data_IF_976625553316
#
_entry.id   IF_976625553316
#
_cell.length_a   1.000
_cell.length_b   1.000
_cell.length_c   1.000
_cell.angle_alpha   90.00
_cell.angle_beta   90.00
_cell.angle_gamma   90.00
#
_symmetry.space_group_name_H-M   'P 1'
#
loop_
_entity.id
_entity.type
_entity.pdbx_description
1 polymer ?
#
# COMPACT_ATOMS: atom_id res chain seq x y z
N UNK A 1 9.43 17.42 3.89
CA UNK A 1 10.26 16.95 2.21
C UNK A 1 9.27 17.45 1.26
N UNK A 2 9.81 17.27 0.12
CA UNK A 2 9.12 17.66 -1.02
C UNK A 2 8.86 16.08 -2.22
N UNK A 3 7.89 15.86 -2.52
CA UNK A 3 7.84 15.13 -3.62
C UNK A 3 7.09 15.62 -4.83
N UNK A 4 6.98 15.56 -5.92
CA UNK A 4 6.68 15.81 -7.25
C UNK A 4 5.81 14.58 -7.48
N UNK A 5 4.21 15.25 -8.03
CA UNK A 5 3.62 14.23 -8.87
C UNK A 5 2.98 14.95 -10.15
N UNK A 6 3.08 14.78 -11.10
CA UNK A 6 2.48 14.67 -13.11
C UNK A 6 1.66 15.87 -12.98
N UNK A 7 0.86 16.09 -12.43
CA UNK A 7 -0.23 16.83 -12.34
C UNK A 7 -1.29 16.63 -13.24
N UNK A 8 -2.52 16.73 -13.08
CA UNK A 8 -3.61 16.19 -14.73
C UNK A 8 -3.59 17.23 -15.49
N UNK A 9 -2.92 18.50 -15.32
CA UNK A 9 -3.33 19.63 -16.25
C UNK A 9 -2.07 20.58 -16.71
N UNK A 10 -0.78 20.37 -16.25
CA UNK A 10 0.40 21.42 -16.38
C UNK A 10 1.67 20.99 -15.76
N UNK A 11 2.46 21.45 -15.46
CA UNK A 11 3.80 21.08 -15.43
C UNK A 11 3.21 20.68 -13.57
N UNK A 12 4.40 19.90 -13.37
CA UNK A 12 4.50 19.13 -12.06
C UNK A 12 4.47 19.71 -10.70
N UNK A 13 3.53 19.51 -10.36
CA UNK A 13 3.08 19.82 -8.76
C UNK A 13 4.32 19.43 -7.24
N UNK A 14 4.89 20.02 -6.50
CA UNK A 14 5.56 19.71 -5.36
C UNK A 14 4.50 19.33 -4.07
N UNK A 15 4.24 18.60 -3.42
CA UNK A 15 3.33 18.12 -2.72
C UNK A 15 4.41 18.54 -1.58
N UNK A 16 4.02 19.42 -0.31
CA UNK A 16 4.82 19.56 0.90
C UNK A 16 4.52 18.50 2.06
N UNK A 17 5.48 17.76 2.47
CA UNK A 17 4.96 16.91 3.76
C UNK A 17 6.09 17.51 4.93
N UNK A 18 5.42 17.98 5.78
CA UNK A 18 6.11 18.02 7.63
C UNK A 18 6.35 16.75 8.23
N UNK A 19 7.49 17.33 9.13
CA UNK A 19 7.72 16.27 10.17
C UNK A 19 6.09 15.57 10.76
N UNK A 20 5.20 16.82 10.74
CA UNK A 20 3.73 16.50 11.55
C UNK A 20 2.82 15.25 10.77
N UNK A 21 3.10 16.00 9.16
CA UNK A 21 1.89 15.39 8.14
C UNK A 21 2.39 13.96 8.35
N UNK A 22 4.01 13.34 8.42
CA UNK A 22 4.75 12.45 8.04
C UNK A 22 4.69 11.34 9.75
N UNK A 23 4.15 12.27 10.33
CA UNK A 23 4.26 11.49 11.93
C UNK A 23 2.86 10.55 12.11
N UNK A 24 1.84 11.81 11.56
CA UNK A 24 0.48 11.12 11.52
C UNK A 24 0.12 10.10 10.31
N UNK A 25 0.79 10.04 9.46
CA UNK A 25 0.73 9.07 8.38
C UNK A 25 1.53 7.82 8.94
N UNK A 26 2.49 7.83 9.57
CA UNK A 26 3.00 6.73 10.37
C UNK A 26 1.99 5.87 10.90
N UNK A 27 1.67 7.10 11.84
CA UNK A 27 0.88 6.47 13.32
C UNK A 27 -1.09 5.98 12.49
N UNK A 28 -1.15 6.49 11.02
CA UNK A 28 -2.47 5.75 10.62
C UNK A 28 -1.99 4.82 10.34
N UNK A 29 -0.79 4.46 10.02
CA UNK A 29 -0.29 2.82 9.21
C UNK A 29 -0.15 2.09 10.22
N UNK A 30 0.35 2.22 11.25
CA UNK A 30 0.45 1.26 12.26
C UNK A 30 -0.64 1.43 13.06
N UNK A 31 -1.39 1.83 12.65
CA UNK A 31 -2.79 1.50 13.82
C UNK A 31 -3.82 0.79 12.72
N UNK A 32 -3.72 1.00 11.39
CA UNK A 32 -4.82 0.31 10.45
C UNK A 32 -4.42 -0.92 9.95
N UNK A 33 -3.13 -0.96 9.54
CA UNK A 33 -2.17 -2.32 9.37
C UNK A 33 -1.80 -2.90 10.47
N UNK A 34 -1.50 -4.45 10.47
CA UNK A 34 -0.66 -5.45 11.32
C UNK A 34 0.65 -5.20 10.97
N UNK A 35 1.23 -4.29 11.87
CA UNK A 35 2.66 -4.01 11.58
C UNK A 35 3.06 -4.33 12.92
N UNK A 36 4.28 -5.25 13.05
CA UNK A 36 4.46 -5.48 14.42
C UNK A 36 6.18 -5.82 14.49
N UNK A 37 6.45 -5.34 15.52
CA UNK A 37 8.26 -4.86 16.05
C UNK A 37 8.46 -6.45 15.53
N UNK A 38 9.95 -6.12 15.07
CA UNK A 38 10.46 -7.23 14.36
C UNK A 38 10.19 -7.46 12.35
N UNK A 39 9.36 -6.60 12.15
CA UNK A 39 8.50 -7.12 10.98
C UNK A 39 9.92 -6.77 9.69
N UNK A 40 10.05 -7.35 9.15
CA UNK A 40 11.04 -7.41 8.11
C UNK A 40 10.63 -6.88 6.28
N UNK A 41 10.49 -5.93 5.92
CA UNK A 41 9.70 -5.27 4.95
C UNK A 41 10.06 -5.11 3.34
N UNK A 42 10.28 -6.06 2.48
CA UNK A 42 10.96 -5.82 1.18
C UNK A 42 10.15 -4.30 0.74
N UNK A 43 11.60 -3.34 0.17
CA UNK A 43 10.93 -2.26 -0.47
C UNK A 43 12.11 -2.35 -2.08
N UNK A 44 10.97 -2.60 -2.62
CA UNK A 44 11.11 -2.67 -4.23
C UNK A 44 10.66 -1.30 -5.22
N UNK A 45 9.87 -0.46 -4.90
CA UNK A 45 9.45 0.82 -5.52
C UNK A 45 10.36 1.81 -5.16
N UNK A 46 10.63 3.00 -6.32
CA UNK A 46 11.47 3.78 -6.19
C UNK A 46 11.45 4.96 -4.90
N UNK A 47 12.26 4.62 -4.41
CA UNK A 47 12.26 5.78 -2.80
C UNK A 47 11.93 7.11 -3.11
N UNK A 48 11.39 7.89 -4.20
CA UNK A 48 11.22 9.20 -4.65
C UNK A 48 9.61 9.30 -4.84
N UNK A 49 9.33 7.80 -4.91
CA UNK A 49 7.52 7.60 -4.68
C UNK A 49 7.03 7.43 -3.43
N UNK A 50 5.63 8.33 -2.54
CA UNK A 50 5.35 7.78 -1.05
C UNK A 50 4.63 6.37 -1.07
N UNK A 51 4.73 5.46 -2.14
CA UNK A 51 4.76 4.05 -1.82
C UNK A 51 5.49 3.44 -1.67
N UNK A 52 6.82 3.98 -1.76
CA UNK A 52 8.13 2.91 -0.99
C UNK A 52 8.80 3.70 -0.07
N UNK A 53 8.42 5.02 -0.40
CA UNK A 53 9.31 6.34 1.21
C UNK A 53 8.12 6.20 1.96
N UNK A 54 6.83 5.68 2.72
CA UNK A 54 6.02 5.50 3.44
C UNK A 54 6.67 4.70 3.99
N UNK A 55 6.50 2.96 2.99
CA UNK A 55 6.92 1.91 4.25
C UNK A 55 8.28 2.10 4.62
N UNK A 56 9.11 2.41 4.21
CA UNK A 56 10.75 2.78 5.00
C UNK A 56 10.76 3.23 6.17
N UNK A 57 10.03 4.07 5.87
CA UNK A 57 9.48 5.21 7.57
C UNK A 57 8.90 4.47 8.71
N UNK A 58 7.84 3.79 7.93
CA UNK A 58 6.82 3.12 8.59
C UNK A 58 7.39 1.87 9.09
N UNK A 59 8.70 1.16 9.02
CA UNK A 59 9.28 0.37 9.63
C UNK A 59 10.35 0.72 10.37
N UNK A 60 10.89 1.92 10.17
CA UNK A 60 11.52 2.16 11.18
C UNK A 60 11.27 3.14 12.57
N UNK A 61 9.87 3.52 12.08
CA UNK A 61 9.18 4.28 13.28
C UNK A 61 8.19 2.78 13.79
N UNK A 62 8.10 1.18 13.34
CA UNK A 62 7.50 0.27 14.05
C UNK A 62 8.23 -0.65 14.64
N UNK A 63 9.57 -0.20 14.62
CA UNK A 63 11.13 -0.91 14.89
C UNK A 63 10.96 -2.15 14.25
N UNK A 64 10.92 -2.24 13.07
CA UNK A 64 11.64 -3.50 12.15
C UNK A 64 12.46 -2.72 11.09
N UNK A 65 12.75 -4.14 9.75
CA UNK A 65 13.79 -4.50 9.33
C UNK A 65 13.60 -3.76 7.84
N UNK A 66 14.16 -2.96 7.06
CA UNK A 66 13.71 -2.50 5.68
C UNK A 66 14.44 -3.10 4.58
N UNK A 67 14.20 -3.97 3.98
CA UNK A 67 14.88 -5.02 2.74
C UNK A 67 15.14 -4.08 1.42
N UNK A 68 16.11 -3.45 0.98
CA UNK A 68 15.33 -2.93 -0.29
C UNK A 68 16.48 -3.38 -1.56
N UNK A 69 15.34 -3.36 -2.71
CA UNK A 69 16.02 -4.23 -3.62
C UNK A 69 16.05 -2.90 -4.82
N UNK A 70 17.29 -2.81 -5.23
CA UNK A 70 17.85 -2.30 -6.39
C UNK A 70 16.57 -1.93 -7.46
N UNK A 71 16.15 -2.94 -8.01
CA UNK A 71 15.37 -2.76 -9.28
C UNK A 71 14.24 -4.34 -8.92
N UNK A 72 13.11 -4.02 -9.50
CA UNK A 72 11.90 -5.07 -9.44
C UNK A 72 12.46 -6.54 -10.15
N UNK A 73 12.93 -7.55 -9.51
CA UNK A 73 12.76 -8.76 -11.00
C UNK A 73 11.98 -9.66 -10.03
N UNK A 74 10.89 -10.58 -10.79
CA UNK A 74 9.99 -11.23 -10.09
C UNK A 74 10.74 -12.53 -8.89
N UNK A 75 11.78 -13.16 -10.24
CA UNK A 75 12.79 -14.17 -9.30
C UNK A 75 13.45 -13.72 -8.05
N UNK A 76 13.79 -12.73 -7.94
CA UNK A 76 14.63 -11.82 -6.92
C UNK A 76 14.19 -11.58 -6.10
N UNK A 77 12.82 -11.58 -5.98
CA UNK A 77 11.49 -11.12 -5.45
C UNK A 77 10.66 -12.34 -3.96
N UNK A 78 11.20 -13.23 -5.03
CA UNK A 78 11.03 -14.59 -4.43
C UNK A 78 11.91 -14.85 -3.45
N UNK A 79 12.95 -14.81 -4.32
CA UNK A 79 14.23 -14.63 -3.65
C UNK A 79 14.46 -14.67 -2.14
N UNK A 80 14.54 -13.37 -2.26
CA UNK A 80 14.96 -12.24 -0.49
C UNK A 80 13.83 -12.27 -0.33
N UNK A 81 12.31 -13.21 -0.34
CA UNK A 81 11.20 -13.35 0.65
C UNK A 81 11.66 -14.06 1.44
N UNK A 82 12.48 -15.28 0.68
CA UNK A 82 13.10 -16.26 1.26
C UNK A 82 13.90 -16.19 2.33
N UNK A 83 14.83 -15.85 1.65
CA UNK A 83 16.44 -15.61 2.22
C UNK A 83 16.73 -14.70 3.06
N UNK A 84 15.37 -13.60 3.38
CA UNK A 84 15.33 -12.31 3.99
C UNK A 84 14.66 -12.54 5.26
N UNK A 85 13.41 -13.55 4.95
CA UNK A 85 12.48 -13.67 5.46
C UNK A 85 11.23 -12.30 6.03
N UNK A 86 11.06 -12.32 4.40
CA UNK A 86 9.96 -10.86 4.39
C UNK A 86 8.88 -11.45 5.14
N UNK A 87 8.12 -10.85 5.85
CA UNK A 87 6.76 -10.73 6.37
C UNK A 87 5.94 -10.36 6.06
N UNK A 88 5.83 -8.65 5.26
CA UNK A 88 5.38 -7.96 4.43
C UNK A 88 5.84 -7.16 3.49
N UNK A 89 4.90 -6.80 2.84
CA UNK A 89 5.33 -5.94 1.58
C UNK A 89 4.25 -5.14 0.50
N UNK A 90 4.94 -4.23 -0.02
CA UNK A 90 4.26 -3.32 -1.31
C UNK A 90 4.49 -3.69 -2.56
N UNK A 91 3.85 -4.01 -3.15
CA UNK A 91 4.06 -4.04 -5.10
C UNK A 91 2.64 -3.54 -6.08
N UNK A 92 3.14 -3.23 -6.60
CA UNK A 92 2.11 -2.68 -7.52
C UNK A 92 1.38 -3.54 -8.25
N UNK A 93 -0.14 -3.74 -8.91
CA UNK A 93 -0.62 -4.86 -9.89
C UNK A 93 0.14 -5.73 -10.78
N UNK A 94 1.11 -4.76 -11.20
CA UNK A 94 1.61 -5.47 -12.35
C UNK A 94 3.06 -6.45 -11.85
N UNK A 95 3.56 -6.10 -10.62
CA UNK A 95 4.56 -6.88 -10.30
C UNK A 95 4.11 -7.92 -9.35
N UNK A 96 3.04 -7.65 -8.96
CA UNK A 96 2.53 -9.01 -8.67
C UNK A 96 2.01 -10.31 -9.92
N UNK A 97 1.66 -9.06 -10.85
CA UNK A 97 1.35 -10.31 -12.10
C UNK A 97 3.02 -11.09 -12.74
N UNK A 98 3.81 -10.27 -12.74
CA UNK A 98 4.81 -10.89 -13.11
C UNK A 98 5.52 -11.73 -11.92
N UNK A 99 5.30 -11.50 -10.59
CA UNK A 99 5.89 -12.81 -9.34
C UNK A 99 4.89 -14.00 -10.00
N UNK A 100 3.55 -13.99 -10.18
CA UNK A 100 3.07 -15.31 -10.68
C UNK A 100 3.26 -15.76 -12.17
N UNK A 101 4.24 -15.15 -12.59
CA UNK A 101 4.58 -15.65 -14.34
C UNK A 101 5.86 -16.73 -13.98
N UNK A 102 7.14 -16.39 -12.95
CA UNK A 102 7.85 -17.48 -12.74
C UNK A 102 7.14 -18.84 -11.79
N UNK A 103 8.55 -19.44 -11.72
CA UNK A 103 8.36 -21.07 -10.86
C UNK A 103 8.03 -20.06 -9.22
N UNK A 104 7.09 -20.32 -8.59
CA UNK A 104 6.57 -20.44 -7.56
C UNK A 104 7.70 -21.89 -6.57
N UNK A 105 8.02 -20.49 -5.51
CA UNK A 105 9.14 -21.06 -4.58
C UNK A 105 8.51 -22.23 -3.85
N UNK A 106 8.72 -23.58 -3.17
CA UNK A 106 8.00 -23.91 -1.91
C UNK A 106 7.87 -23.17 -1.30
N UNK A 107 6.25 -23.55 -0.64
CA UNK A 107 5.53 -22.89 0.16
C UNK A 107 6.14 -22.39 1.60
N UNK A 108 6.63 -23.28 2.53
CA UNK A 108 7.83 -22.85 3.18
C UNK A 108 8.43 -21.44 2.83
N UNK A 109 8.77 -21.39 1.91
CA UNK A 109 9.87 -20.24 1.81
C UNK A 109 9.04 -18.87 2.04
N UNK A 110 8.52 -18.82 1.52
CA UNK A 110 7.16 -17.54 2.16
C UNK A 110 6.19 -17.67 2.91
N UNK A 111 6.54 -18.66 3.65
CA UNK A 111 5.23 -18.73 4.94
C UNK A 111 5.18 -18.10 5.92
N UNK A 112 6.38 -17.39 6.33
CA UNK A 112 6.32 -15.95 6.84
C UNK A 112 5.84 -14.81 6.41
N UNK A 113 5.17 -14.14 5.00
CA UNK A 113 4.77 -13.32 4.21
C UNK A 113 3.18 -13.70 4.59
N UNK A 114 2.48 -12.84 5.35
CA UNK A 114 1.80 -12.76 6.20
C UNK A 114 0.89 -11.58 5.01
N UNK A 115 0.73 -10.96 4.61
CA UNK A 115 0.40 -10.23 3.39
C UNK A 115 0.66 -9.17 2.41
N UNK A 116 0.59 -8.95 1.65
CA UNK A 116 0.86 -7.59 0.44
C UNK A 116 0.01 -6.70 0.15
N UNK A 117 0.50 -5.68 0.54
CA UNK A 117 -0.09 -4.51 0.04
C UNK A 117 0.06 -4.06 -1.46
N UNK A 118 -1.12 -3.80 -2.28
CA UNK A 118 -1.23 -3.27 -3.43
C UNK A 118 -2.17 -2.02 -3.51
N UNK A 119 -1.61 -1.24 -4.66
CA UNK A 119 -1.98 -0.23 -5.24
C UNK A 119 -1.32 0.47 -6.45
N UNK A 120 -2.11 2.22 -6.53
CA UNK A 120 -1.30 2.90 -7.29
C UNK A 120 -2.56 2.77 -8.39
N UNK A 121 -2.87 1.68 -8.53
CA UNK A 121 -3.91 1.24 -9.66
C UNK A 121 -4.78 0.25 -9.06
N UNK A 122 -5.66 0.43 -9.55
CA UNK A 122 -6.66 -1.19 -9.53
C UNK A 122 -6.07 -2.38 -9.26
N UNK A 123 -6.26 -3.13 -8.49
CA UNK A 123 -6.07 -4.50 -8.01
C UNK A 123 -7.06 -5.65 -9.13
N UNK A 124 -6.83 -6.18 -10.06
CA UNK A 124 -7.61 -7.31 -10.78
C UNK A 124 -8.19 -8.25 -9.55
N UNK A 125 -9.56 -8.52 -9.55
CA UNK A 125 -10.32 -9.56 -8.57
C UNK A 125 -9.41 -10.89 -8.56
N UNK A 126 -8.92 -11.59 -9.94
CA UNK A 126 -8.12 -12.92 -10.37
C UNK A 126 -6.81 -12.86 -9.73
N UNK A 127 -6.40 -11.41 -9.71
CA UNK A 127 -4.94 -11.11 -9.46
C UNK A 127 -4.80 -11.62 -7.64
N UNK A 128 -6.06 -10.96 -7.12
CA UNK A 128 -6.13 -11.15 -5.40
C UNK A 128 -6.48 -13.07 -4.87
N UNK A 129 -7.19 -13.31 -6.29
CA UNK A 129 -7.47 -14.92 -5.95
C UNK A 129 -6.58 -15.80 -5.76
N UNK A 130 -5.70 -15.39 -7.35
CA UNK A 130 -4.80 -16.34 -7.56
C UNK A 130 -3.14 -16.49 -6.12
N UNK A 131 -2.98 -15.18 -5.44
CA UNK A 131 -2.64 -15.09 -4.37
C UNK A 131 -3.00 -15.51 -3.43
N UNK A 132 -4.50 -15.69 -3.06
CA UNK A 132 -4.86 -16.15 -1.80
C UNK A 132 -4.78 -17.65 -2.42
N UNK A 133 -4.83 -18.49 -3.52
CA UNK A 133 -5.00 -19.74 -3.72
C UNK A 133 -3.36 -20.31 -3.33
N UNK A 134 -2.69 -19.62 -3.29
CA UNK A 134 -0.93 -19.95 -2.84
C UNK A 134 -0.92 -19.25 -1.12
N UNK A 135 -1.84 -19.13 -0.49
CA UNK A 135 -2.14 -18.55 0.87
C UNK A 135 -1.61 -17.27 1.01
N UNK A 136 -1.32 -16.27 0.63
CA UNK A 136 -0.59 -14.96 0.74
C UNK A 136 -1.97 -13.91 0.30
N UNK A 137 -2.41 -12.96 1.84
CA UNK A 137 -3.35 -12.10 1.61
C UNK A 137 -3.10 -10.86 0.72
N UNK A 138 -4.19 -10.40 -0.33
CA UNK A 138 -3.41 -9.29 -0.74
C UNK A 138 -4.44 -7.80 -0.55
N UNK A 139 -3.94 -6.88 0.67
CA UNK A 139 -4.81 -6.30 0.81
C UNK A 139 -4.66 -4.47 -0.36
N UNK A 140 -5.68 -4.26 -1.11
CA UNK A 140 -6.03 -3.11 -1.61
C UNK A 140 -5.86 -1.87 -0.92
N UNK A 141 -4.92 -1.13 -1.50
CA UNK A 141 -4.62 0.18 -0.46
C UNK A 141 -5.42 1.10 -1.77
N UNK A 142 -5.74 2.39 -1.36
CA UNK A 142 -6.19 3.69 -1.84
C UNK A 142 -4.87 4.52 -1.24
N UNK A 143 -4.04 5.31 -1.80
CA UNK A 143 -3.85 6.42 -1.32
C UNK A 143 -3.20 7.56 -2.02
N UNK A 144 -2.56 8.76 -1.68
CA UNK A 144 -2.01 9.90 -2.58
C UNK A 144 -0.98 10.42 -2.13
N UNK A 145 0.07 11.11 -2.73
CA UNK A 145 1.47 11.61 -2.34
C UNK A 145 0.71 12.46 -1.40
N UNK A 146 -0.19 13.33 -1.68
CA UNK A 146 -0.72 14.71 -0.87
C UNK A 146 -1.15 13.95 0.35
N UNK A 147 -1.55 13.09 0.37
CA UNK A 147 -2.20 12.41 1.68
C UNK A 147 -0.75 11.83 2.75
N UNK A 148 0.12 12.13 2.41
CA UNK A 148 1.79 11.57 3.21
C UNK A 148 1.48 9.68 2.30
N UNK A 149 0.64 9.07 1.32
CA UNK A 149 0.21 7.70 1.30
C UNK A 149 -1.30 7.15 1.56
N UNK A 150 -1.35 6.79 2.97
CA UNK A 150 -2.42 5.99 3.10
C UNK A 150 -3.74 7.17 3.14
N UNK A 151 -4.70 6.27 2.50
CA UNK A 151 -6.06 7.04 2.52
C UNK A 151 -7.13 6.18 2.78
N UNK A 152 -7.03 4.72 2.26
CA UNK A 152 -8.14 3.59 2.28
C UNK A 152 -7.52 2.28 2.62
N UNK A 153 -7.61 1.78 3.54
CA UNK A 153 -6.82 0.12 3.00
C UNK A 153 -7.96 -0.81 3.22
N UNK A 154 -8.44 -1.79 2.83
CA UNK A 154 -9.31 -3.05 2.95
C UNK A 154 -9.13 -3.80 3.96
N UNK A 155 -9.06 -4.37 4.93
CA UNK A 155 -9.15 -5.11 6.27
C UNK A 155 -8.84 -6.33 5.65
N UNK A 156 -8.25 -6.80 6.84
CA UNK A 156 -8.07 -8.79 6.38
C UNK A 156 -8.89 -9.92 6.72
N UNK A 157 -10.05 -8.82 7.53
CA UNK A 157 -11.19 -9.42 7.38
C UNK A 157 -12.32 -9.31 6.26
N UNK A 158 -12.16 -8.41 5.59
CA UNK A 158 -13.07 -7.80 4.98
C UNK A 158 -12.52 -8.50 3.32
N UNK A 159 -11.15 -8.30 3.54
CA UNK A 159 -10.36 -8.50 2.24
C UNK A 159 -10.87 -9.54 0.74
N UNK A 160 -11.41 -10.80 1.25
CA UNK A 160 -11.75 -11.99 1.11
C UNK A 160 -13.52 -12.00 0.77
N UNK A 161 -14.23 -10.43 1.60
CA UNK A 161 -15.70 -10.82 0.95
C UNK A 161 -16.27 -9.99 0.20
N UNK A 162 -15.25 -8.66 0.05
CA UNK A 162 -15.13 -7.63 -0.04
C UNK A 162 -13.92 -7.13 -1.41
N UNK A 163 -13.42 -8.33 -2.05
CA UNK A 163 -13.00 -8.31 -3.05
C UNK A 163 -12.78 -7.15 -4.12
N UNK A 164 -12.24 -6.59 -4.31
CA UNK A 164 -12.06 -5.36 -5.36
C UNK A 164 -12.37 -3.76 -4.74
N UNK A 165 -12.97 -4.01 -3.88
CA UNK A 165 -12.61 -2.86 -2.74
C UNK A 165 -11.28 -2.38 -1.97
N UNK A 166 -11.01 -1.10 -1.68
CA UNK A 166 -10.09 -0.16 -1.19
C UNK A 166 -10.66 -0.15 0.52
N UNK A 167 -11.42 -0.66 0.52
CA UNK A 167 -11.72 -0.38 2.27
C UNK A 167 -12.20 0.60 2.45
N UNK A 168 -12.17 0.77 3.85
CA UNK A 168 -12.25 1.81 4.72
C UNK A 168 -11.07 3.07 4.86
N UNK A 169 -11.52 3.99 5.40
CA UNK A 169 -10.27 4.93 5.76
C UNK A 169 -9.50 5.09 6.54
N UNK A 170 -8.05 4.93 6.81
CA UNK A 170 -7.19 4.84 7.50
C UNK A 170 -7.29 5.46 9.17
N UNK A 171 -6.85 4.97 10.29
CA UNK A 171 -6.89 5.12 11.85
C UNK A 171 -6.49 6.99 11.36
N UNK A 172 -7.78 7.99 12.50
CA UNK A 172 -7.75 9.20 12.22
C UNK A 172 -7.44 10.07 10.82
N UNK A 173 -8.50 9.31 9.70
CA UNK A 173 -8.90 9.55 8.74
C UNK A 173 -10.17 9.89 8.33
N UNK A 174 -10.77 11.47 8.11
CA UNK A 174 -11.91 10.78 7.86
C UNK A 174 -11.91 11.02 6.08
N UNK A 175 -12.97 10.37 5.45
CA UNK A 175 -13.21 10.23 3.92
C UNK A 175 -14.72 10.62 3.64
N UNK A 176 -14.83 11.21 2.66
CA UNK A 176 -16.13 11.46 2.00
C UNK A 176 -16.23 11.55 0.68
N UNK A 177 -17.55 10.98 0.08
CA UNK A 177 -17.35 11.13 -1.31
C UNK A 177 -18.79 11.95 -1.77
N UNK A 178 -18.38 13.08 -2.61
CA UNK A 178 -19.19 13.79 -2.92
C UNK A 178 -19.34 14.24 -4.27
N UNK A 179 -20.35 14.85 -4.77
CA UNK A 179 -21.01 15.49 -6.44
C UNK A 179 -20.02 16.69 -6.68
N UNK A 180 -20.52 17.24 -7.75
CA UNK A 180 -19.91 18.03 -8.24
C UNK A 180 -20.03 19.75 -7.71
N UNK A 181 -20.98 19.37 -6.27
CA UNK A 181 -21.62 20.62 -5.59
C UNK A 181 -21.31 20.99 -4.15
N UNK A 182 -20.11 19.55 -3.87
CA UNK A 182 -20.00 19.10 -2.85
C UNK A 182 -20.76 18.67 -1.48
N UNK A 183 -21.99 18.17 -2.04
CA UNK A 183 -22.55 17.33 -1.22
C UNK A 183 -22.51 15.55 -1.27
N UNK A 184 -22.62 14.90 -0.09
CA UNK A 184 -22.47 13.40 -0.11
C UNK A 184 -22.93 13.20 -1.41
N UNK A 185 -22.13 11.75 -1.83
CA UNK A 185 -23.38 11.13 -2.94
C UNK A 185 -23.98 9.70 -2.07
N UNK A 186 -24.97 9.25 -2.18
CA UNK A 186 -25.92 8.26 -1.89
C UNK A 186 -24.65 6.84 -2.12
N UNK A 187 -25.04 5.89 -1.58
CA UNK A 187 -23.89 4.36 -1.56
C UNK A 187 -24.36 4.00 -3.08
N UNK A 188 -22.85 3.44 -3.74
CA UNK A 188 -23.24 3.10 -5.18
C UNK A 188 -23.14 3.81 -5.85
N UNK A 189 -22.65 5.53 -5.88
CA UNK A 189 -23.03 6.51 -6.91
C UNK A 189 -21.56 6.98 -6.84
N UNK A 190 -20.34 7.24 -7.87
CA UNK A 190 -19.43 7.54 -8.59
C UNK A 190 -19.31 8.88 -7.67
N UNK A 191 -18.55 9.96 -6.93
CA UNK A 191 -17.82 10.63 -6.20
C UNK A 191 -16.42 11.41 -6.08
N UNK A 192 -16.22 12.52 -6.06
CA UNK A 192 -15.21 12.83 -5.88
C UNK A 192 -14.64 12.50 -4.45
N UNK A 193 -13.41 11.84 -4.51
CA UNK A 193 -13.17 11.32 -3.32
C UNK A 193 -12.30 12.42 -2.22
N UNK A 194 -12.48 12.75 -1.00
CA UNK A 194 -12.31 14.01 0.15
C UNK A 194 -11.75 13.24 0.92
N UNK A 195 -10.16 14.11 1.39
CA UNK A 195 -9.89 13.42 2.12
C UNK A 195 -9.82 14.05 3.33
N UNK A 196 -9.74 13.91 4.71
CA UNK A 196 -8.70 14.94 6.03
C UNK A 196 -8.18 14.39 6.71
N UNK A 197 -6.96 14.63 7.91
CA UNK A 197 -6.78 13.93 8.81
C UNK A 197 -5.27 14.27 8.55
N UNK A 198 -4.85 14.37 9.88
CA UNK A 198 -3.47 14.54 10.52
C UNK A 198 -1.90 14.74 9.48
N UNK A 199 -2.29 13.69 8.56
CA UNK A 199 -1.39 13.81 7.54
C UNK A 199 -1.14 14.32 6.04
N UNK A 200 -2.36 15.07 5.91
CA UNK A 200 -2.55 15.96 4.72
C UNK A 200 -2.44 17.67 5.14
#
# INVERSE_FOLDING_TARGET
RQMYTSGTTGLPKGVLHSHGTTFWAMTALIATCDIRIGDRFSIVLPLFHVGALAPMLLVAYGGGTSVLMRAFDPVGMWKITAEEKITTTIAVPAMLGFMLQVPLPPAEDYAQLRWVMSGAAPVPVALMEKYRDIGIEVHQVYGLTECCGPGCLISPADAMERIGSTGKAFFHTDLRLVDGNGNDVPPNTPGEVLLRGGQI
#
